data_IF_157641743660
#
_entry.id   IF_157641743660
#
_cell.length_a   1.000
_cell.length_b   1.000
_cell.length_c   1.000
_cell.angle_alpha   90.00
_cell.angle_beta   90.00
_cell.angle_gamma   90.00
#
_symmetry.space_group_name_H-M   'P 1'
#
loop_
_entity.id
_entity.type
_entity.pdbx_description
1 polymer ?
#
# COMPACT_ATOMS: atom_id res chain seq x y z
N UNK A 1 48.71 50.93 2.85
CA UNK A 1 47.93 50.02 1.69
C UNK A 1 47.49 48.91 2.52
N UNK A 2 46.45 48.30 2.82
CA UNK A 2 46.00 47.25 3.02
C UNK A 2 45.14 46.38 2.30
N UNK A 3 45.73 45.20 2.10
CA UNK A 3 45.11 43.98 1.43
C UNK A 3 45.22 43.08 2.17
N UNK A 4 43.24 42.27 2.22
CA UNK A 4 42.66 41.56 2.99
C UNK A 4 43.03 39.88 2.20
N UNK A 5 43.16 39.30 2.56
CA UNK A 5 42.94 37.61 2.05
C UNK A 5 41.60 37.39 1.53
N UNK A 6 41.16 36.61 0.27
CA UNK A 6 39.57 36.51 0.47
C UNK A 6 39.71 35.43 -0.04
N UNK A 7 39.56 34.16 0.44
CA UNK A 7 39.65 32.48 -0.10
C UNK A 7 39.63 31.45 1.31
N UNK A 8 38.85 31.22 1.41
CA UNK A 8 38.72 30.04 2.51
C UNK A 8 37.01 29.50 3.10
N UNK A 9 36.17 30.83 3.01
CA UNK A 9 34.74 30.32 3.59
C UNK A 9 33.72 29.51 2.36
N UNK A 10 34.21 29.82 0.92
CA UNK A 10 33.95 29.34 0.05
C UNK A 10 33.67 27.48 -0.12
N UNK A 11 34.44 26.94 0.43
CA UNK A 11 34.16 25.33 -0.09
C UNK A 11 33.70 24.64 0.93
N UNK A 12 33.06 25.47 2.48
CA UNK A 12 32.87 24.83 3.38
C UNK A 12 31.00 24.77 3.53
N UNK A 13 30.49 25.73 2.41
CA UNK A 13 29.45 26.21 2.60
C UNK A 13 28.58 25.36 1.21
N UNK A 14 29.74 25.02 0.23
CA UNK A 14 29.38 24.63 -1.03
C UNK A 14 29.55 23.04 -0.50
N UNK A 15 30.10 22.59 0.42
CA UNK A 15 30.10 20.92 0.90
C UNK A 15 28.67 20.77 1.98
N UNK A 16 28.38 21.54 2.23
CA UNK A 16 27.41 21.58 3.40
C UNK A 16 26.25 22.27 2.47
N UNK A 17 25.87 22.56 1.33
CA UNK A 17 24.97 22.35 0.08
C UNK A 17 24.46 21.44 -0.14
N UNK A 18 25.64 20.85 -0.92
CA UNK A 18 25.63 19.31 -1.15
C UNK A 18 25.78 18.33 -0.24
N UNK A 19 25.98 18.22 0.48
CA UNK A 19 25.06 17.42 1.65
C UNK A 19 23.81 18.15 2.08
N UNK A 20 23.07 19.03 2.21
CA UNK A 20 21.80 19.34 2.22
C UNK A 20 21.00 18.98 0.84
N UNK A 21 21.59 19.02 -0.09
CA UNK A 21 20.74 18.40 -1.81
C UNK A 21 20.94 17.07 -1.14
N UNK A 22 22.14 16.47 -1.28
CA UNK A 22 21.35 15.02 -0.87
C UNK A 22 20.99 14.50 -0.12
N UNK A 23 20.36 15.28 1.16
CA UNK A 23 19.57 14.80 2.08
C UNK A 23 18.02 14.25 1.08
N UNK A 24 18.19 16.02 0.38
CA UNK A 24 17.24 15.83 -0.24
C UNK A 24 16.88 15.17 -1.41
N UNK A 25 17.69 14.40 -1.39
CA UNK A 25 18.44 13.02 -3.23
C UNK A 25 17.65 11.95 -2.34
N UNK A 26 17.35 11.46 -1.31
CA UNK A 26 17.13 10.21 -0.58
C UNK A 26 16.01 10.10 -0.15
N UNK A 27 15.17 10.58 -0.69
CA UNK A 27 13.43 10.06 -0.16
C UNK A 27 13.23 9.00 -1.05
N UNK A 28 13.48 7.79 -0.85
CA UNK A 28 13.12 6.48 -1.69
C UNK A 28 11.75 6.65 -1.14
N UNK A 29 10.64 6.48 -1.97
CA UNK A 29 9.03 6.22 -1.58
C UNK A 29 9.27 4.94 -0.81
N UNK A 30 10.05 4.21 -0.13
CA UNK A 30 9.65 3.04 0.41
C UNK A 30 8.45 3.43 1.85
N UNK A 31 7.84 2.30 1.59
CA UNK A 31 6.31 2.26 2.37
C UNK A 31 7.18 1.72 3.75
N UNK A 32 6.68 3.24 4.22
CA UNK A 32 6.98 3.20 5.62
C UNK A 32 6.17 2.54 6.57
N UNK A 33 7.11 2.02 7.72
CA UNK A 33 6.44 1.05 9.23
C UNK A 33 5.74 1.79 10.15
N UNK A 34 5.26 2.28 10.87
CA UNK A 34 4.53 2.92 11.85
C UNK A 34 4.03 1.54 12.32
N UNK A 35 4.31 2.39 14.11
CA UNK A 35 3.57 1.88 15.22
C UNK A 35 2.07 2.38 15.75
N UNK A 36 1.33 1.93 15.97
CA UNK A 36 -0.03 2.46 16.73
C UNK A 36 0.13 3.46 18.17
N UNK A 37 1.10 2.64 18.96
CA UNK A 37 1.10 2.56 20.36
C UNK A 37 2.07 4.16 20.00
N UNK A 38 3.54 4.27 19.58
CA UNK A 38 4.41 5.16 18.74
C UNK A 38 4.03 6.44 18.21
N UNK A 39 3.16 5.89 17.50
CA UNK A 39 2.35 6.87 17.06
C UNK A 39 0.88 7.79 17.83
N UNK A 40 1.07 7.37 18.86
CA UNK A 40 -0.55 7.88 19.76
C UNK A 40 -0.76 9.56 19.73
N UNK A 41 -1.69 9.50 19.18
CA UNK A 41 -2.47 11.04 18.77
C UNK A 41 -1.84 11.64 17.39
N UNK A 42 -1.30 10.66 16.95
CA UNK A 42 -0.70 11.54 15.66
C UNK A 42 -1.71 11.08 14.13
N UNK A 43 -1.87 12.01 13.30
CA UNK A 43 -1.57 12.01 12.17
C UNK A 43 -0.68 11.97 11.00
N UNK A 44 -0.81 10.87 10.27
CA UNK A 44 0.35 9.95 9.36
C UNK A 44 -0.15 10.12 8.12
N UNK A 45 0.39 10.67 7.47
CA UNK A 45 0.04 11.13 5.90
C UNK A 45 1.24 9.93 4.75
N UNK A 46 0.24 9.69 3.83
CA UNK A 46 0.91 8.96 2.73
C UNK A 46 0.04 8.17 1.86
N UNK A 47 0.73 7.75 0.84
CA UNK A 47 -0.07 7.12 -0.03
C UNK A 47 -0.33 5.57 0.50
N UNK A 48 0.96 4.49 1.10
CA UNK A 48 0.32 3.46 1.80
C UNK A 48 1.43 3.23 3.07
N UNK A 49 1.09 3.02 4.10
CA UNK A 49 2.20 2.37 5.37
C UNK A 49 1.74 1.19 5.75
N UNK A 50 2.64 0.23 6.42
CA UNK A 50 2.44 -1.10 7.10
C UNK A 50 2.38 -0.40 8.98
N UNK A 51 1.22 -0.38 9.11
CA UNK A 51 0.90 -0.11 10.68
C UNK A 51 0.50 -1.35 11.81
N UNK A 52 1.53 -1.44 12.31
CA UNK A 52 1.48 -1.95 13.34
C UNK A 52 0.89 -2.28 14.31
N UNK A 53 0.89 -2.62 15.39
CA UNK A 53 0.18 -2.55 16.94
C UNK A 53 1.27 -2.08 17.99
N UNK A 54 2.66 -2.24 17.52
CA UNK A 54 3.07 -1.92 18.63
C UNK A 54 4.96 -2.73 17.65
N UNK A 55 6.09 -1.75 18.20
CA UNK A 55 7.88 -2.09 17.93
C UNK A 55 7.42 -3.58 17.72
N UNK A 56 7.61 -4.65 18.37
CA UNK A 56 7.52 -5.63 18.91
C UNK A 56 6.90 -6.35 17.97
N UNK A 57 5.68 -6.33 17.15
CA UNK A 57 4.70 -6.46 16.31
C UNK A 57 5.72 -8.08 15.94
N UNK A 58 5.19 -9.07 15.25
CA UNK A 58 5.34 -10.09 14.65
C UNK A 58 6.49 -11.08 15.71
N UNK A 59 6.81 -11.06 16.61
CA UNK A 59 7.92 -11.77 17.25
C UNK A 59 7.19 -11.74 18.43
N UNK A 60 5.99 -11.39 19.15
CA UNK A 60 5.48 -11.88 20.48
C UNK A 60 3.84 -10.48 20.56
N UNK A 61 3.03 -11.22 21.08
CA UNK A 61 1.83 -10.13 21.88
C UNK A 61 2.64 -8.84 23.09
N UNK A 62 1.80 -7.95 22.57
CA UNK A 62 1.62 -6.81 23.82
C UNK A 62 1.13 -7.07 24.57
N UNK A 63 1.51 -6.86 26.04
CA UNK A 63 0.74 -6.85 27.22
C UNK A 63 0.87 -5.41 28.04
N UNK A 64 0.16 -4.11 27.64
CA UNK A 64 0.25 -3.46 27.96
C UNK A 64 -1.37 -2.89 28.73
N UNK A 65 -1.46 -2.91 29.73
CA UNK A 65 -2.75 -2.14 30.34
C UNK A 65 -3.22 -0.87 30.47
N UNK A 66 -4.38 -0.22 29.58
CA UNK A 66 -4.91 0.45 30.30
C UNK A 66 -4.14 1.72 28.89
N UNK A 67 -4.03 1.17 27.83
CA UNK A 67 -3.33 1.83 26.52
C UNK A 67 -4.80 2.32 25.66
N UNK A 68 -4.94 3.49 25.81
CA UNK A 68 -6.07 4.23 25.22
C UNK A 68 -5.93 5.30 23.66
N UNK A 69 -5.38 4.26 22.63
CA UNK A 69 -4.45 5.16 21.90
C UNK A 69 -4.89 5.39 20.23
N UNK A 70 -5.09 6.51 19.32
CA UNK A 70 -5.64 6.52 18.24
C UNK A 70 -4.62 7.11 17.26
N UNK A 71 -4.74 6.28 15.88
CA UNK A 71 -3.44 6.96 14.86
C UNK A 71 -4.60 7.24 13.49
N UNK A 72 -4.51 8.59 13.27
CA UNK A 72 -5.32 8.58 12.08
C UNK A 72 -4.33 8.82 10.61
N UNK A 73 -4.92 7.96 10.00
CA UNK A 73 -4.30 7.67 8.50
C UNK A 73 -4.80 8.72 7.38
N UNK A 74 -4.29 9.39 6.91
CA UNK A 74 -4.31 10.96 5.61
C UNK A 74 -4.21 10.34 4.65
N UNK A 75 -4.71 9.94 3.31
CA UNK A 75 -3.97 10.13 1.88
C UNK A 75 -3.72 11.04 1.54
N UNK A 76 -2.55 10.98 0.87
CA UNK A 76 -1.67 12.02 -0.04
C UNK A 76 -2.53 12.79 -0.60
N UNK A 77 -3.15 12.25 -1.30
CA UNK A 77 -4.67 13.07 -1.83
C UNK A 77 -6.05 13.23 -1.63
N UNK A 78 -6.66 14.67 -1.17
CA UNK A 78 -7.81 14.89 -0.70
C UNK A 78 -8.84 14.32 -1.45
N UNK A 79 -8.89 13.64 -3.06
CA UNK A 79 -9.74 13.30 -3.53
C UNK A 79 -9.70 11.82 -3.35
N UNK A 80 -9.22 11.10 -2.45
CA UNK A 80 -9.01 9.68 -2.04
C UNK A 80 -9.59 9.41 -0.93
N UNK A 81 -9.65 7.80 -1.25
CA UNK A 81 -10.43 6.99 -0.06
C UNK A 81 -9.08 6.43 1.05
N UNK A 82 -9.57 5.77 2.20
CA UNK A 82 -8.40 4.56 2.80
C UNK A 82 -8.84 3.18 2.98
N UNK A 83 -8.31 2.45 2.39
CA UNK A 83 -8.45 1.27 2.75
C UNK A 83 -7.37 0.72 3.72
N UNK A 84 -7.83 0.05 5.04
CA UNK A 84 -7.06 -0.30 6.38
C UNK A 84 -7.27 -2.19 5.77
N UNK A 85 -6.29 -3.28 5.79
CA UNK A 85 -6.32 -4.18 5.53
C UNK A 85 -5.46 -5.26 6.98
N UNK A 86 -5.86 -5.81 7.39
CA UNK A 86 -5.29 -6.78 8.08
C UNK A 86 -5.01 -8.26 7.88
N UNK A 87 -3.03 -8.26 7.95
CA UNK A 87 -2.60 -9.19 7.53
C UNK A 87 -2.61 -9.72 8.46
N UNK A 88 -2.26 -9.59 10.06
CA UNK A 88 -2.69 -10.19 10.75
C UNK A 88 -3.24 -9.17 12.34
N UNK A 89 -3.95 -10.10 12.78
CA UNK A 89 -5.06 -9.63 13.93
C UNK A 89 -4.89 -10.84 14.89
N UNK A 90 -4.69 -10.14 16.50
CA UNK A 90 -4.85 -10.96 17.42
C UNK A 90 -5.03 -9.54 18.55
N UNK A 91 -5.76 -9.66 19.13
CA UNK A 91 -7.08 -8.92 20.22
C UNK A 91 -7.86 -9.18 21.02
N UNK A 92 -7.89 -9.43 22.00
CA UNK A 92 -8.02 -10.42 23.39
C UNK A 92 -7.49 -10.05 24.55
N UNK A 93 -8.38 -9.99 25.87
CA UNK A 93 -7.51 -10.26 27.17
C UNK A 93 -8.29 -11.56 27.46
N UNK A 94 -7.34 -12.53 28.21
CA UNK A 94 -7.31 -13.59 29.02
C UNK A 94 -8.31 -13.57 30.31
N UNK A 95 -8.01 -12.45 31.05
CA UNK A 95 -9.02 -11.87 32.05
C UNK A 95 -9.50 -10.64 31.34
N UNK A 96 -11.02 -10.79 31.78
CA UNK A 96 -12.03 -9.95 31.22
C UNK A 96 -12.49 -9.09 32.49
N UNK A 97 -12.59 -8.11 32.27
CA UNK A 97 -13.31 -7.41 33.78
C UNK A 97 -14.87 -7.07 32.92
N UNK A 98 -15.68 -7.69 34.42
CA UNK A 98 -16.94 -7.66 34.19
C UNK A 98 -17.44 -6.41 34.26
N UNK A 99 -18.28 -5.62 33.09
CA UNK A 99 -19.02 -4.10 33.08
C UNK A 99 -19.33 -4.18 34.75
N UNK A 100 -18.63 -2.81 35.23
CA UNK A 100 -19.31 -2.26 36.33
C UNK A 100 -20.94 -1.86 36.02
N UNK A 101 -21.74 -2.46 35.95
CA UNK A 101 -23.20 -2.27 36.16
C UNK A 101 -23.73 -1.66 37.96
N UNK A 102 -23.81 -0.25 37.59
CA UNK A 102 -24.44 0.53 38.93
C UNK A 102 -25.62 -1.67 39.62
N UNK A 103 -25.56 -1.56 40.63
CA UNK A 103 -26.74 -2.50 41.10
C UNK A 103 -27.80 -1.76 41.37
N UNK A 104 -29.05 -2.67 40.62
CA UNK A 104 -30.28 -2.07 41.06
C UNK A 104 -30.67 -1.73 42.20
N UNK A 105 -31.16 -0.53 42.49
CA UNK A 105 -31.76 -0.14 43.69
C UNK A 105 -33.07 -0.39 44.04
N UNK A 106 -33.51 -1.63 44.55
CA UNK A 106 -34.66 -2.26 44.72
C UNK A 106 -34.74 -1.99 46.31
N UNK A 107 -36.12 -1.24 46.14
CA UNK A 107 -36.56 -1.15 47.50
C UNK A 107 -37.52 -2.14 47.78
N UNK A 108 -37.38 -2.94 49.28
CA UNK A 108 -38.14 -3.92 49.74
C UNK A 108 -39.48 -3.92 49.81
N UNK A 109 -40.04 -4.59 49.46
CA UNK A 109 -41.46 -4.71 49.64
C UNK A 109 -41.98 -6.30 49.97
N UNK A 110 -42.67 -6.68 50.90
CA UNK A 110 -42.80 -8.55 51.36
C UNK A 110 -44.31 -8.69 50.65
N UNK A 111 -44.04 -10.01 50.42
CA UNK A 111 -45.55 -10.97 50.68
C UNK A 111 -46.26 -11.44 49.32
N UNK A 112 -45.84 -12.42 48.45
CA UNK A 112 -47.15 -12.97 47.78
C UNK A 112 -47.29 -14.33 47.37
N UNK A 113 -48.07 -15.05 47.27
CA UNK A 113 -47.65 -16.56 47.50
C UNK A 113 -47.70 -17.20 46.62
N UNK A 114 -46.66 -18.33 46.39
CA UNK A 114 -46.26 -19.69 45.52
C UNK A 114 -47.31 -20.21 44.50
N UNK A 115 -47.62 -21.36 44.06
CA UNK A 115 -46.12 -21.63 43.61
C UNK A 115 -46.07 -22.32 41.99
N UNK A 116 -45.25 -23.23 41.27
CA UNK A 116 -45.14 -24.47 40.60
C UNK A 116 -44.25 -24.21 39.61
N UNK A 117 -43.63 -25.04 39.73
CA UNK A 117 -42.59 -25.83 38.16
C UNK A 117 -43.22 -27.27 37.77
N UNK A 118 -42.88 -28.16 36.53
CA UNK A 118 -41.73 -27.87 35.85
C UNK A 118 -41.89 -27.78 34.24
N UNK A 119 -40.52 -27.69 33.27
CA UNK A 119 -39.96 -28.27 32.71
C UNK A 119 -39.73 -27.99 31.21
N UNK A 120 -38.46 -27.54 31.39
CA UNK A 120 -37.81 -27.20 29.33
C UNK A 120 -38.50 -26.99 28.73
N UNK A 121 -38.01 -25.93 28.02
CA UNK A 121 -37.98 -25.43 26.80
C UNK A 121 -36.60 -24.49 26.69
N UNK A 122 -35.28 -24.19 26.49
CA UNK A 122 -34.30 -23.46 26.35
C UNK A 122 -34.44 -22.18 25.29
N UNK A 123 -35.73 -21.23 25.73
CA UNK A 123 -35.34 -19.86 25.28
C UNK A 123 -33.83 -18.97 25.35
N UNK A 124 -33.36 -19.06 24.51
CA UNK A 124 -31.51 -18.37 24.34
C UNK A 124 -31.79 -16.96 23.89
N UNK A 125 -32.12 -16.57 25.09
CA UNK A 125 -32.27 -14.66 25.40
C UNK A 125 -31.07 -14.60 26.34
N UNK A 126 -29.67 -15.59 26.23
CA UNK A 126 -28.73 -14.89 26.32
C UNK A 126 -28.50 -13.94 26.06
N UNK A 127 -28.51 -12.49 26.67
CA UNK A 127 -27.92 -10.98 26.63
C UNK A 127 -26.39 -11.35 25.84
N UNK A 128 -26.41 -11.48 24.77
CA UNK A 128 -25.17 -11.61 24.15
C UNK A 128 -24.69 -10.22 24.24
N UNK A 129 -23.66 -9.96 24.85
CA UNK A 129 -22.65 -8.73 25.54
C UNK A 129 -21.93 -8.72 24.14
N UNK A 130 -21.81 -7.55 24.09
CA UNK A 130 -20.64 -7.18 22.81
C UNK A 130 -19.13 -8.35 23.49
N UNK A 131 -18.41 -9.12 23.12
CA UNK A 131 -17.75 -9.99 23.00
C UNK A 131 -16.25 -9.29 23.24
N UNK A 132 -16.31 -7.70 22.75
CA UNK A 132 -14.98 -6.95 22.59
C UNK A 132 -15.16 -6.04 23.94
N UNK A 133 -16.74 -5.84 24.99
CA UNK A 133 -17.11 -4.91 25.40
C UNK A 133 -15.70 -4.68 26.58
N UNK A 134 -15.41 -6.05 27.33
CA UNK A 134 -15.20 -6.38 28.77
C UNK A 134 -13.60 -6.92 28.57
N UNK A 135 -13.28 -6.77 27.43
CA UNK A 135 -11.71 -6.72 26.82
C UNK A 135 -11.41 -5.87 26.27
N UNK A 136 -9.82 -5.85 25.17
CA UNK A 136 -9.09 -5.23 24.66
C UNK A 136 -9.79 -5.18 23.46
N UNK A 137 -9.80 -4.11 21.98
CA UNK A 137 -10.18 -4.27 21.06
C UNK A 137 -9.86 -3.02 20.03
N UNK A 138 -9.93 -2.93 19.02
CA UNK A 138 -9.96 -2.16 17.64
C UNK A 138 -11.08 -1.71 17.28
N UNK A 139 -10.94 -0.18 17.16
CA UNK A 139 -12.30 0.41 16.63
C UNK A 139 -11.63 1.44 15.38
N UNK A 140 -12.63 1.32 14.33
CA UNK A 140 -12.28 2.75 13.32
C UNK A 140 -13.17 3.17 13.47
N UNK A 141 -13.13 4.74 12.63
CA UNK A 141 -14.06 5.98 12.35
C UNK A 141 -13.51 6.41 11.47
N UNK A 142 -14.30 7.07 10.34
CA UNK A 142 -14.77 7.74 9.54
C UNK A 142 -14.11 8.60 9.13
N UNK A 143 -12.85 9.30 9.84
CA UNK A 143 -12.59 10.62 9.55
C UNK A 143 -11.45 10.88 10.40
N UNK A 144 -11.13 12.26 10.72
CA UNK A 144 -10.21 12.63 11.52
C UNK A 144 -9.45 12.56 12.84
N UNK A 145 -10.37 11.89 13.70
CA UNK A 145 -10.45 11.43 14.83
C UNK A 145 -11.25 10.76 15.70
N UNK A 146 -11.45 10.21 16.56
CA UNK A 146 -12.49 9.52 17.38
C UNK A 146 -13.89 9.98 17.79
N UNK A 147 -13.94 11.23 17.46
CA UNK A 147 -15.43 11.93 17.25
C UNK A 147 -16.24 11.53 15.85
N UNK A 148 -15.75 11.51 15.20
CA UNK A 148 -15.69 10.92 13.63
C UNK A 148 -16.72 9.37 14.03
N UNK A 149 -17.47 9.09 12.91
CA UNK A 149 -18.69 8.12 12.91
C UNK A 149 -17.71 6.79 12.71
N UNK A 150 -18.36 5.70 13.92
CA UNK A 150 -17.72 4.74 13.82
C UNK A 150 -18.29 3.82 12.40
N UNK A 151 -16.67 3.43 12.58
CA UNK A 151 -17.43 1.65 10.91
C UNK A 151 -17.28 0.51 12.13
N UNK A 152 -18.85 -0.12 11.95
CA UNK A 152 -18.35 -1.10 12.64
C UNK A 152 -18.64 -1.29 13.77
N UNK A 153 -18.42 -2.45 14.45
CA UNK A 153 -18.74 -2.78 15.78
C UNK A 153 -17.04 -2.71 16.09
N UNK A 154 -16.60 -2.91 17.57
CA UNK A 154 -15.60 -2.88 18.03
C UNK A 154 -14.92 -4.00 17.50
N UNK A 155 -13.78 -4.44 16.94
CA UNK A 155 -13.10 -5.60 16.67
C UNK A 155 -12.19 -6.26 17.66
N UNK A 156 -12.15 -7.63 18.19
CA UNK A 156 -11.43 -8.29 18.73
C UNK A 156 -11.55 -9.87 18.34
N UNK A 157 -10.37 -10.90 18.81
CA UNK A 157 -10.88 -12.27 17.96
C UNK A 157 -9.16 -12.60 17.71
N UNK A 158 -8.97 -13.36 17.29
CA UNK A 158 -7.45 -13.68 16.92
C UNK A 158 -7.29 -14.45 15.34
N UNK A 159 -8.44 -14.09 14.30
CA UNK A 159 -8.63 -13.90 12.83
C UNK A 159 -8.30 -12.59 12.35
N UNK A 160 -8.09 -12.45 11.14
CA UNK A 160 -8.42 -10.94 10.40
C UNK A 160 -9.53 -10.24 10.45
N UNK A 161 -9.85 -9.73 10.31
CA UNK A 161 -11.29 -8.31 10.04
C UNK A 161 -10.79 -8.71 8.15
N UNK A 162 -12.49 -8.17 7.80
CA UNK A 162 -12.59 -7.88 6.20
C UNK A 162 -11.76 -6.58 6.30
N UNK A 163 -11.54 -5.91 5.44
CA UNK A 163 -10.55 -4.63 4.64
C UNK A 163 -12.05 -3.44 5.30
N UNK A 164 -11.00 -2.44 5.92
CA UNK A 164 -12.35 -1.12 6.37
C UNK A 164 -11.94 -0.39 5.51
N UNK A 165 -12.53 0.64 5.30
CA UNK A 165 -13.02 2.02 3.97
C UNK A 165 -13.60 2.87 4.50
N UNK A 166 -12.82 3.91 4.56
CA UNK A 166 -13.64 4.98 4.90
C UNK A 166 -14.24 5.76 3.56
N UNK A 167 -15.09 6.57 3.88
CA UNK A 167 -15.68 7.38 2.81
C UNK A 167 -15.03 8.75 2.01
N UNK A 168 -13.71 9.35 2.80
CA UNK A 168 -13.01 10.45 2.53
C UNK A 168 -11.84 9.65 3.06
N UNK A 169 -11.27 11.43 2.62
CA UNK A 169 -9.47 11.02 2.79
C UNK A 169 -8.69 10.75 4.07
N UNK A 170 -9.50 10.30 5.30
CA UNK A 170 -8.86 9.88 6.52
C UNK A 170 -9.93 8.84 7.46
N UNK A 171 -9.09 8.07 7.16
CA UNK A 171 -9.44 6.55 8.30
C UNK A 171 -8.55 6.64 9.89
N UNK A 172 -9.16 6.91 11.16
CA UNK A 172 -8.84 6.80 12.39
C UNK A 172 -8.91 5.63 12.69
N UNK A 173 -7.62 4.60 13.37
CA UNK A 173 -7.64 3.33 14.16
C UNK A 173 -7.75 3.97 15.63
N UNK A 174 -8.24 3.25 16.29
CA UNK A 174 -8.17 3.11 17.94
C UNK A 174 -8.02 2.00 18.74
N UNK A 175 -7.05 2.07 19.30
CA UNK A 175 -6.46 0.46 20.32
C UNK A 175 -6.75 1.37 21.06
N UNK A 176 -7.61 -0.07 21.93
CA UNK A 176 -7.90 -0.11 23.74
C UNK A 176 -7.66 -1.50 24.35
N UNK A 177 -6.35 -1.34 24.96
CA UNK A 177 -6.55 -2.44 26.06
C UNK A 177 -6.97 -2.34 27.55
N UNK A 178 -7.83 -3.20 27.64
CA UNK A 178 -8.04 -3.23 28.66
C UNK A 178 -8.35 -5.02 29.49
N UNK A 179 -8.32 -5.28 30.65
CA UNK A 179 -8.77 -6.79 31.49
C UNK A 179 -7.33 -6.63 32.66
N UNK A 180 -6.99 -7.54 33.01
CA UNK A 180 -6.04 -7.78 33.72
C UNK A 180 -4.58 -8.53 33.08
N UNK A 181 -5.24 -9.31 31.60
CA UNK A 181 -4.04 -9.86 30.66
C UNK A 181 -4.24 -9.92 29.11
N UNK A 182 -4.42 -8.81 28.30
CA UNK A 182 -4.35 -8.30 27.29
C UNK A 182 -3.38 -8.95 26.53
N UNK A 183 -3.58 -9.57 25.26
CA UNK A 183 -2.87 -10.23 24.70
C UNK A 183 -3.35 -9.51 22.98
N UNK A 184 -2.22 -8.37 22.75
CA UNK A 184 -2.72 -7.39 21.29
C UNK A 184 -1.75 -7.59 20.54
N UNK A 185 -1.38 -8.15 19.32
CA UNK A 185 -0.88 -7.93 18.17
C UNK A 185 -1.72 -8.19 16.72
N UNK A 186 -1.18 -6.82 16.21
CA UNK A 186 -1.99 -6.52 14.74
C UNK A 186 -1.22 -6.07 13.95
N UNK A 187 -1.15 -6.58 12.67
CA UNK A 187 0.13 -5.61 11.48
C UNK A 187 -1.39 -5.61 10.17
N UNK A 188 -1.53 -4.35 9.72
CA UNK A 188 -2.09 -4.31 8.64
C UNK A 188 -1.17 -3.32 7.51
N UNK A 189 -2.14 -2.94 6.96
CA UNK A 189 -1.32 -2.10 5.54
C UNK A 189 -2.53 -1.01 5.34
N UNK A 190 -2.19 0.48 4.92
CA UNK A 190 -3.47 1.66 4.74
C UNK A 190 -2.83 1.40 3.31
N UNK A 191 -3.90 1.56 1.99
CA UNK A 191 -4.07 2.03 0.89
C UNK A 191 -4.57 3.15 0.76
N UNK A 192 -4.35 4.54 -0.16
CA UNK A 192 -4.94 5.06 -0.69
C UNK A 192 -5.69 4.72 -1.73
N UNK A 193 -6.64 5.02 -1.94
CA UNK A 193 -7.29 4.31 -3.21
C UNK A 193 -8.56 5.20 -3.91
N UNK A 194 -9.18 5.21 -5.07
CA UNK A 194 -10.18 5.95 -5.99
C UNK A 194 -10.84 4.80 -6.50
N UNK A 195 -12.23 5.24 -6.96
CA UNK A 195 -13.19 4.27 -7.31
C UNK A 195 -13.20 4.64 -8.95
N UNK A 196 -12.53 3.96 -9.44
CA UNK A 196 -12.30 4.32 -11.41
C UNK A 196 -13.64 4.21 -11.84
N UNK A 197 -14.80 4.75 -11.39
CA UNK A 197 -16.24 4.27 -11.89
C UNK A 197 -16.44 4.73 -13.57
N UNK A 198 -15.54 5.54 -14.41
CA UNK A 198 -15.04 5.83 -15.35
C UNK A 198 -13.75 5.92 -16.63
N UNK A 199 -12.73 5.67 -15.53
CA UNK A 199 -11.46 5.49 -15.53
C UNK A 199 -10.81 6.63 -15.44
N UNK A 200 -11.90 8.11 -15.82
CA UNK A 200 -11.29 8.85 -15.99
C UNK A 200 -10.69 10.14 -14.45
N UNK A 201 -11.56 9.50 -13.54
CA UNK A 201 -10.83 9.64 -12.10
C UNK A 201 -9.45 8.67 -12.14
N UNK A 202 -8.85 8.01 -12.80
CA UNK A 202 -7.27 7.71 -12.51
C UNK A 202 -6.58 7.74 -13.32
N UNK A 203 -7.19 8.71 -14.84
CA UNK A 203 -6.60 9.21 -16.03
C UNK A 203 -5.64 10.61 -15.97
N UNK A 204 -5.61 10.93 -14.80
CA UNK A 204 -5.45 12.76 -14.77
C UNK A 204 -4.21 12.90 -13.54
N UNK A 205 -3.61 12.09 -13.10
CA UNK A 205 -2.95 11.72 -12.17
C UNK A 205 -1.77 10.18 -12.05
N UNK A 206 -0.69 10.35 -11.25
CA UNK A 206 -0.20 9.18 -11.37
C UNK A 206 -0.46 7.79 -10.73
N UNK A 207 -1.77 7.32 -11.40
CA UNK A 207 -2.66 6.50 -10.60
C UNK A 207 -2.21 4.57 -11.61
N UNK A 208 -2.32 3.53 -10.95
CA UNK A 208 -2.80 1.99 -11.38
C UNK A 208 -4.25 2.28 -10.86
N UNK A 209 -5.13 1.76 -12.63
CA UNK A 209 -6.11 0.92 -12.41
C UNK A 209 -5.99 -0.38 -12.15
N UNK A 210 -6.30 -1.02 -11.20
CA UNK A 210 -6.45 -2.15 -10.69
C UNK A 210 -7.75 -2.99 -11.69
N UNK A 211 -7.75 -4.36 -11.79
CA UNK A 211 -8.76 -4.89 -12.60
C UNK A 211 -10.21 -4.73 -11.90
N UNK A 212 -10.54 -4.78 -10.65
CA UNK A 212 -11.54 -4.78 -9.46
C UNK A 212 -11.97 -3.12 -9.93
N UNK A 213 -11.52 -2.09 -10.95
CA UNK A 213 -11.53 -1.16 -11.35
C UNK A 213 -11.50 -0.07 -9.67
N UNK A 214 -11.01 -0.41 -8.15
CA UNK A 214 -10.16 0.57 -8.05
C UNK A 214 -8.87 1.58 -8.72
N UNK A 215 -8.54 2.38 -8.44
CA UNK A 215 -7.30 3.13 -8.78
C UNK A 215 -6.27 3.33 -7.11
N UNK A 216 -4.95 2.84 -7.70
CA UNK A 216 -4.18 3.55 -6.24
C UNK A 216 -2.60 4.10 -7.22
N UNK A 217 -2.51 5.12 -6.36
CA UNK A 217 -1.29 5.66 -6.71
C UNK A 217 -0.01 4.99 -7.35
N UNK A 218 0.34 5.52 -8.11
CA UNK A 218 1.88 4.39 -8.94
C UNK A 218 2.79 3.97 -8.08
N UNK A 219 2.76 4.30 -6.94
CA UNK A 219 3.44 4.28 -5.99
C UNK A 219 3.72 2.93 -4.81
N UNK A 220 2.73 1.95 -5.58
CA UNK A 220 2.11 1.22 -4.58
C UNK A 220 1.95 0.25 -5.68
N UNK A 221 2.68 0.24 -6.78
CA UNK A 221 2.59 -1.06 -7.90
C UNK A 221 4.44 -1.39 -7.97
N UNK A 222 4.03 -2.99 -7.90
CA UNK A 222 5.08 -3.82 -7.36
C UNK A 222 5.95 -3.00 -6.74
N UNK A 223 5.49 -2.51 -5.18
CA UNK A 223 6.45 -2.33 -4.27
C UNK A 223 6.87 -3.43 -3.62
N UNK A 224 8.31 -2.79 -3.02
CA UNK A 224 9.25 -3.60 -2.35
C UNK A 224 8.82 -4.59 -1.12
N UNK A 225 7.36 -4.19 -0.06
CA UNK A 225 6.75 -5.32 0.38
C UNK A 225 5.84 -6.42 0.01
N UNK A 226 5.65 -6.32 -1.31
CA UNK A 226 4.87 -6.98 -2.28
C UNK A 226 3.54 -6.98 -1.47
N UNK A 227 2.84 -5.55 -1.15
CA UNK A 227 1.48 -5.58 -0.65
C UNK A 227 0.76 -5.38 -1.62
N UNK A 228 -0.75 -6.83 -1.77
CA UNK A 228 -1.17 -6.61 -2.45
C UNK A 228 -2.84 -5.08 -2.34
N UNK A 229 -1.98 -4.16 -2.69
CA UNK A 229 -3.11 -2.58 -2.47
C UNK A 229 -4.22 -2.46 -2.79
N UNK A 230 -4.68 -3.29 -4.96
CA UNK A 230 -5.60 -3.40 -5.14
C UNK A 230 -6.24 -4.09 -4.53
N UNK A 231 -6.29 -5.19 -3.64
CA UNK A 231 -6.83 -6.08 -3.25
C UNK A 231 -7.46 -7.44 -4.07
N UNK A 232 -6.72 -7.23 -5.43
CA UNK A 232 -6.75 -8.55 -6.68
C UNK A 232 -5.37 -9.28 -7.27
N UNK A 233 -4.59 -8.42 -6.76
CA UNK A 233 -2.78 -8.77 -7.20
C UNK A 233 -3.06 -8.57 -8.54
N UNK A 234 -3.64 -7.52 -9.11
CA UNK A 234 -3.28 -6.71 -10.25
C UNK A 234 -1.97 -6.19 -10.36
N UNK A 235 -1.72 -4.85 -9.56
CA UNK A 235 -0.40 -4.34 -9.19
C UNK A 235 0.67 -5.19 -8.93
N UNK A 236 0.65 -6.38 -8.99
CA UNK A 236 1.98 -7.76 -8.40
C UNK A 236 2.25 -8.09 -9.59
N UNK A 237 1.33 -7.84 -11.15
CA UNK A 237 1.72 -9.36 -11.41
C UNK A 237 2.78 -8.91 -12.13
N UNK A 238 3.84 -9.53 -12.62
CA UNK A 238 4.85 -9.56 -13.27
C UNK A 238 5.05 -9.02 -14.63
N UNK A 239 3.82 -9.78 -15.63
CA UNK A 239 3.47 -8.74 -17.09
C UNK A 239 3.32 -7.42 -17.02
N UNK A 240 3.65 -6.51 -16.21
CA UNK A 240 3.19 -5.45 -16.54
C UNK A 240 4.61 -4.44 -17.02
N UNK A 241 4.55 -5.13 -18.16
CA UNK A 241 5.79 -4.66 -19.38
C UNK A 241 6.60 -4.49 -18.43
N UNK A 242 7.88 -5.78 -18.36
CA UNK A 242 9.07 -5.84 -17.40
C UNK A 242 8.74 -5.00 -16.46
N UNK A 243 8.40 -4.72 -15.15
CA UNK A 243 8.61 -3.97 -14.32
C UNK A 243 8.65 -4.59 -13.09
N UNK A 244 7.96 -5.95 -12.30
CA UNK A 244 8.30 -6.39 -11.16
C UNK A 244 9.72 -7.05 -10.69
N UNK A 245 10.45 -7.40 -11.66
CA UNK A 245 11.65 -7.29 -10.71
C UNK A 245 12.96 -7.01 -10.15
N UNK A 246 12.76 -6.55 -8.73
CA UNK A 246 13.79 -5.74 -7.74
C UNK A 246 13.13 -4.52 -7.75
N UNK A 247 12.17 -4.35 -7.45
CA UNK A 247 11.03 -3.26 -6.60
C UNK A 247 11.06 -1.67 -7.31
N UNK A 248 10.76 -1.62 -8.52
CA UNK A 248 10.98 -0.48 -9.36
C UNK A 248 10.63 -0.29 -10.51
N UNK A 249 9.17 0.38 -10.86
CA UNK A 249 8.90 0.60 -12.15
C UNK A 249 9.92 1.51 -12.95
N UNK A 250 10.78 0.75 -13.66
CA UNK A 250 11.92 1.45 -14.77
C UNK A 250 11.67 2.47 -15.61
N UNK A 251 12.02 3.76 -15.56
CA UNK A 251 11.54 4.72 -16.43
C UNK A 251 11.15 3.63 -17.92
N UNK A 252 10.63 4.53 -18.55
CA UNK A 252 9.97 4.32 -20.11
C UNK A 252 11.46 4.24 -20.64
N UNK A 253 11.77 3.07 -21.46
CA UNK A 253 13.08 3.10 -22.33
C UNK A 253 12.90 4.04 -23.14
N UNK A 254 13.63 4.56 -23.93
CA UNK A 254 13.81 6.06 -24.29
C UNK A 254 13.52 5.37 -26.32
N UNK A 255 12.51 5.88 -27.18
CA UNK A 255 12.52 5.36 -28.17
C UNK A 255 13.60 4.88 -29.09
N UNK A 256 13.49 3.98 -29.44
CA UNK A 256 14.59 3.45 -30.78
C UNK A 256 15.04 4.59 -31.99
N UNK A 257 16.23 4.95 -31.68
CA UNK A 257 16.76 6.09 -32.73
C UNK A 257 16.10 5.72 -34.09
N UNK A 258 15.35 6.99 -34.46
CA UNK A 258 14.97 6.96 -35.73
C UNK A 258 16.16 6.63 -36.88
N UNK A 259 16.35 5.99 -37.55
CA UNK A 259 17.00 5.50 -38.71
C UNK A 259 17.12 6.67 -39.56
N UNK A 260 18.16 7.28 -39.37
CA UNK A 260 17.87 8.09 -40.61
C UNK A 260 18.40 7.66 -42.28
N UNK A 261 17.09 7.88 -43.30
CA UNK A 261 17.77 7.16 -44.16
C UNK A 261 19.24 7.54 -44.64
N UNK A 262 19.78 6.54 -45.43
CA UNK A 262 20.97 6.95 -46.14
C UNK A 262 20.74 8.39 -47.19
N UNK A 263 21.44 8.61 -47.29
CA UNK A 263 21.53 9.63 -48.45
C UNK A 263 21.79 9.69 -49.84
N UNK A 264 20.91 9.94 -50.94
CA UNK A 264 21.07 9.30 -52.06
C UNK A 264 22.20 8.98 -52.83
N UNK A 265 22.10 7.54 -53.13
CA UNK A 265 23.47 7.85 -54.33
C UNK A 265 23.43 8.69 -55.53
N UNK A 266 24.49 9.37 -55.78
CA UNK A 266 24.71 10.14 -57.14
C UNK A 266 25.82 9.32 -58.04
N UNK A 267 24.86 8.89 -59.09
CA UNK A 267 25.30 8.18 -60.23
C UNK A 267 26.87 8.73 -61.11
N UNK A 268 28.14 8.21 -60.83
CA UNK A 268 29.02 8.42 -62.37
C UNK A 268 28.87 9.05 -63.36
N UNK A 269 28.79 10.01 -64.18
CA UNK A 269 28.13 10.24 -65.21
C UNK A 269 29.20 9.34 -66.48
N UNK A 270 28.50 8.75 -67.45
CA UNK A 270 28.73 7.75 -68.52
C UNK A 270 29.88 8.54 -69.49
N UNK A 271 30.58 7.61 -69.81
CA UNK A 271 31.71 8.23 -70.94
C UNK A 271 31.63 7.37 -72.14
N UNK A 272 31.71 7.42 -73.06
CA UNK A 272 31.37 7.07 -74.37
C UNK A 272 32.50 5.93 -74.81
N UNK A 273 31.58 5.27 -75.79
CA UNK A 273 32.68 3.88 -76.21
C UNK A 273 33.38 3.82 -77.34
N UNK A 274 35.05 3.51 -77.33
CA UNK A 274 35.48 3.26 -78.69
C UNK A 274 35.58 1.45 -78.79
N UNK A 275 35.36 2.03 -79.94
CA UNK A 275 34.92 0.64 -80.70
C UNK A 275 36.58 -0.49 -81.04
N UNK A 276 37.04 -1.68 -81.44
CA UNK A 276 37.27 -2.60 -82.31
C UNK A 276 37.41 -4.36 -82.21
N UNK A 277 36.70 -4.72 -82.68
CA UNK A 277 37.12 -6.04 -83.24
C UNK A 277 37.99 -7.19 -82.63
N UNK A 278 37.20 -8.23 -82.60
CA UNK A 278 38.01 -9.54 -82.44
C UNK A 278 37.80 -10.58 -83.67
N UNK A 279 38.49 -11.21 -84.48
CA UNK A 279 38.40 -12.40 -85.18
C UNK A 279 38.41 -13.63 -85.17
N UNK A 280 38.05 -14.55 -85.29
CA UNK A 280 38.32 -15.72 -85.62
C UNK A 280 37.47 -16.86 -84.38
N UNK A 281 36.95 -17.80 -85.13
CA UNK A 281 36.35 -18.92 -84.58
C UNK A 281 37.72 -20.22 -84.76
N UNK A 282 38.00 -21.25 -84.67
CA UNK A 282 37.14 -22.66 -85.24
C UNK A 282 37.03 -23.35 -83.86
N UNK A 283 35.81 -23.96 -83.77
CA UNK A 283 35.56 -25.79 -83.63
C UNK A 283 36.70 -26.16 -82.21
N UNK A 284 35.99 -26.98 -81.66
CA UNK A 284 35.76 -28.14 -81.45
C UNK A 284 34.64 -28.57 -80.15
N UNK A 285 33.91 -29.58 -80.32
CA UNK A 285 33.09 -30.61 -79.51
C UNK A 285 33.78 -31.92 -79.35
N UNK A 286 33.53 -32.89 -78.99
CA UNK A 286 31.76 -32.99 -78.04
C UNK A 286 31.53 -33.98 -76.83
N UNK A 287 30.83 -34.89 -76.77
CA UNK A 287 29.78 -35.79 -75.51
C UNK A 287 29.72 -35.15 -74.65
N UNK A 288 28.17 -35.29 -74.12
CA UNK A 288 27.70 -36.17 -73.43
C UNK A 288 28.44 -37.13 -72.03
N UNK A 289 27.91 -37.86 -70.91
CA UNK A 289 26.33 -37.94 -70.79
C UNK A 289 26.31 -37.67 -68.86
N UNK A 290 24.86 -38.21 -68.14
CA UNK A 290 23.41 -38.25 -68.61
C UNK A 290 22.60 -38.49 -67.19
N UNK A 291 21.50 -37.93 -66.93
CA UNK A 291 20.21 -38.94 -66.24
C UNK A 291 20.34 -38.21 -64.96
N UNK A 292 19.52 -38.03 -64.40
CA UNK A 292 17.83 -38.62 -64.17
C UNK A 292 17.22 -37.28 -63.95
#
# INVERSE_FOLDING_TARGET
MCARPLRMEVEVESCWLLLLLCCMALHSEAIETVNVVDFCGQNIRGDGMIVNSHQESKKYYFVTMGTDCHLTMQASSPKDKVQFHFRFFLVYSLLRVAPLSPAPLFPESPRGSAPFNPRLEPTSGESLGDPCHAGSYVQFYDGRDRRSPPLGPPLCGKSPPRPVLSTGNYLTLRLVTRGTQPRVDFVGDFTSFRLGFNQSECSNEPYFTCRNGKCIPLSLVCDEKGIDNCGDGSDLEENLTTGCKAGQLLPPEPPPPIATPPPPFVKPPTAPVPTRINCGVPDSAPSHESVT
#
